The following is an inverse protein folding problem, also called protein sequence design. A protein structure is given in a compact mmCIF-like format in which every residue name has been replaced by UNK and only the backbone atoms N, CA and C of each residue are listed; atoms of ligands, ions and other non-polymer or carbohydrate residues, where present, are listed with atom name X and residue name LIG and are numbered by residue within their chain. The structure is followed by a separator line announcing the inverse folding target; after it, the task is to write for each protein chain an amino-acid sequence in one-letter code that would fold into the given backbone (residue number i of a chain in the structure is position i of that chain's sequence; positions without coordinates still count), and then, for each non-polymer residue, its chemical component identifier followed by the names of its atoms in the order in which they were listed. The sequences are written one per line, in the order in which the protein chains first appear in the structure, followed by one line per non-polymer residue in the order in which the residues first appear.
data_IF_209817408835
#
_entry.id   IF_209817408835
#
_cell.length_a   1.000
_cell.length_b   1.000
_cell.length_c   1.000
_cell.angle_alpha   90.00
_cell.angle_beta   90.00
_cell.angle_gamma   90.00
#
_symmetry.space_group_name_H-M   'P 1'
#
loop_
_entity.id
_entity.type
_entity.pdbx_description
1 polymer ?
#
# COMPACT_ATOMS: atom_id res chain seq x y z
N UNK A 1 -10.29 -22.80 3.44
CA UNK A 1 -9.41 -22.38 4.50
C UNK A 1 -9.23 -20.38 3.97
N UNK A 2 -9.96 -20.01 4.79
CA UNK A 2 -9.25 -18.41 4.64
C UNK A 2 -8.26 -18.07 4.93
N UNK A 3 -7.26 -17.45 3.80
CA UNK A 3 -5.77 -17.72 3.86
C UNK A 3 -5.75 -15.79 4.72
N UNK A 4 -5.73 -15.54 5.81
CA UNK A 4 -5.67 -14.19 5.89
C UNK A 4 -3.81 -13.57 5.52
N UNK A 5 -4.16 -13.31 4.36
CA UNK A 5 -3.30 -12.15 3.19
C UNK A 5 -2.75 -10.89 3.84
N UNK A 6 -1.95 -10.29 4.11
CA UNK A 6 -0.91 -8.91 4.65
C UNK A 6 -0.36 -8.42 3.09
N UNK A 7 -0.50 -7.27 2.81
CA UNK A 7 0.27 -6.29 1.65
C UNK A 7 1.00 -5.20 2.85
N UNK A 8 2.15 -4.51 1.59
CA UNK A 8 2.64 -3.39 2.29
C UNK A 8 1.81 -2.12 1.16
N UNK A 9 1.82 -1.26 2.12
CA UNK A 9 1.14 -0.53 0.95
C UNK A 9 2.09 0.98 1.17
N UNK A 10 2.71 1.60 0.48
CA UNK A 10 3.40 2.62 0.36
C UNK A 10 2.51 4.00 0.47
N UNK A 11 2.95 4.90 1.62
CA UNK A 11 1.44 5.80 1.35
C UNK A 11 2.93 7.29 1.27
N UNK A 12 2.43 7.99 0.79
CA UNK A 12 3.19 9.15 0.19
C UNK A 12 2.51 9.91 1.05
N UNK A 13 3.17 11.22 2.05
CA UNK A 13 2.83 12.40 2.09
C UNK A 13 3.31 13.80 1.67
N UNK A 14 2.49 14.09 1.70
CA UNK A 14 3.50 15.78 0.58
C UNK A 14 3.29 17.13 1.77
N UNK A 15 3.91 18.15 1.74
CA UNK A 15 4.17 19.00 2.75
C UNK A 15 3.56 19.15 3.72
N UNK A 16 2.45 18.79 3.86
CA UNK A 16 1.59 19.18 4.82
C UNK A 16 1.61 18.01 5.90
N UNK A 17 2.38 17.06 5.60
CA UNK A 17 2.27 15.72 5.63
C UNK A 17 1.00 14.66 6.69
N UNK A 18 -0.06 15.80 6.66
CA UNK A 18 -1.23 15.18 7.72
C UNK A 18 -2.22 14.46 6.72
N UNK A 19 -2.31 14.29 5.59
CA UNK A 19 -2.92 13.65 4.22
C UNK A 19 -1.86 13.11 3.45
N UNK A 20 -1.48 11.75 4.48
CA UNK A 20 -1.02 10.73 3.04
C UNK A 20 -1.52 10.21 2.56
N UNK A 21 -1.38 9.82 0.87
CA UNK A 21 -1.97 9.05 0.53
C UNK A 21 -1.49 8.12 -0.19
N UNK A 22 -2.03 6.89 -1.23
CA UNK A 22 -1.43 5.45 -1.29
C UNK A 22 -0.67 5.91 -2.48
N UNK A 23 0.79 5.95 -2.29
CA UNK A 23 1.51 6.14 -3.59
C UNK A 23 1.35 4.86 -4.32
N UNK A 24 1.83 3.84 -3.63
CA UNK A 24 2.62 2.43 -4.20
C UNK A 24 1.47 1.30 -3.39
N UNK A 25 1.28 0.08 -4.02
CA UNK A 25 1.14 -1.08 -2.92
C UNK A 25 1.94 -1.73 -3.62
N UNK A 26 2.93 -2.66 -2.99
CA UNK A 26 4.09 -3.67 -3.05
C UNK A 26 3.13 -4.83 -3.49
N UNK A 27 3.83 -6.04 -4.87
CA UNK A 27 3.49 -7.31 -4.87
C UNK A 27 3.43 -8.20 -3.89
N UNK A 28 4.20 -7.72 -3.23
CA UNK A 28 4.79 -9.09 -1.91
C UNK A 28 3.47 -9.47 -1.50
N UNK A 29 3.27 -10.19 -0.88
CA UNK A 29 1.74 -11.02 -0.23
C UNK A 29 2.16 -11.76 0.80
N UNK A 30 2.39 -11.54 2.33
CA UNK A 30 2.36 -12.32 3.53
C UNK A 30 1.20 -12.97 3.92
N UNK A 31 1.59 -14.16 4.83
CA UNK A 31 0.37 -14.84 5.70
C UNK A 31 0.90 -13.82 7.14
N UNK A 32 1.56 -13.66 7.41
CA UNK A 32 1.70 -13.25 8.72
C UNK A 32 1.94 -11.53 9.05
N UNK A 33 1.48 -11.10 9.46
CA UNK A 33 1.44 -9.37 10.16
C UNK A 33 3.02 -8.84 10.63
N UNK A 34 3.69 -9.84 11.28
CA UNK A 34 5.20 -9.78 11.62
C UNK A 34 5.96 -9.98 10.04
N UNK A 35 5.58 -10.84 9.51
CA UNK A 35 6.43 -10.92 7.98
C UNK A 35 6.20 -9.63 7.45
N UNK A 36 5.20 -9.08 7.56
CA UNK A 36 4.87 -7.88 6.52
C UNK A 36 5.98 -6.46 7.53
N UNK A 37 5.82 -6.60 8.68
CA UNK A 37 6.64 -5.78 9.78
C UNK A 37 7.67 -5.68 9.75
N UNK A 38 8.46 -6.87 9.42
CA UNK A 38 10.07 -7.29 9.14
C UNK A 38 10.46 -6.35 7.56
N UNK A 39 9.35 -6.79 6.84
CA UNK A 39 10.07 -5.84 5.10
C UNK A 39 9.70 -4.66 4.77
N UNK A 40 8.70 -3.99 6.45
CA UNK A 40 8.74 -2.32 5.95
C UNK A 40 10.04 -1.85 5.32
N UNK A 41 10.88 -2.00 5.97
CA UNK A 41 12.49 -1.13 5.87
C UNK A 41 12.87 -1.25 4.38
N UNK A 42 12.53 -2.43 4.13
CA UNK A 42 13.14 -3.08 2.82
C UNK A 42 11.96 -2.32 1.65
N UNK A 43 10.71 -2.40 1.92
CA UNK A 43 10.01 -2.12 0.97
C UNK A 43 10.19 -0.11 0.86
N UNK A 44 10.55 0.64 1.68
CA UNK A 44 10.87 1.54 1.93
C UNK A 44 12.05 2.41 0.88
N UNK A 45 13.02 0.91 1.22
CA UNK A 45 14.58 0.98 0.84
C UNK A 45 14.18 1.34 -0.83
N UNK A 46 12.92 0.38 -1.30
CA UNK A 46 12.73 -0.15 -3.00
C UNK A 46 12.09 0.94 -3.77
N UNK A 47 11.20 1.51 -2.56
CA UNK A 47 10.31 2.53 -2.73
C UNK A 47 10.42 4.43 -2.93
N UNK A 48 11.79 4.32 -2.87
CA UNK A 48 12.47 5.55 -2.77
C UNK A 48 12.68 6.37 -3.85
N UNK A 49 12.41 6.29 -5.33
CA UNK A 49 11.80 6.11 -6.80
C UNK A 49 10.34 7.11 -6.38
N UNK A 50 9.57 7.16 -5.29
CA UNK A 50 8.25 7.49 -5.58
C UNK A 50 8.60 9.92 -5.33
N UNK A 51 7.90 10.28 -6.02
CA UNK A 51 8.29 11.46 -6.10
C UNK A 51 7.06 12.15 -4.60
N UNK A 52 8.00 12.01 -3.71
CA UNK A 52 7.06 12.29 -2.27
C UNK A 52 8.42 12.68 -0.91
N UNK A 53 7.97 14.02 -0.71
CA UNK A 53 8.69 14.21 0.33
C UNK A 53 8.72 13.52 1.35
N UNK A 54 7.90 12.71 1.40
CA UNK A 54 7.84 11.85 2.97
C UNK A 54 7.10 10.59 2.59
N UNK A 55 7.59 9.33 2.64
CA UNK A 55 6.50 7.92 2.20
C UNK A 55 6.94 7.40 3.47
N UNK A 56 5.87 6.57 3.65
CA UNK A 56 5.71 5.74 5.00
C UNK A 56 5.14 4.15 4.54
N UNK A 57 5.56 3.00 5.16
CA UNK A 57 4.67 1.92 5.13
C UNK A 57 3.55 1.36 5.76
N UNK A 58 2.42 1.17 5.55
CA UNK A 58 1.84 0.51 5.96
C UNK A 58 1.29 -1.03 5.76
N UNK A 59 1.14 -2.05 6.90
CA UNK A 59 0.84 -3.22 6.67
C UNK A 59 -0.30 -3.55 6.70
N UNK A 60 -1.30 -3.79 5.45
CA UNK A 60 -2.35 -3.71 5.65
C UNK A 60 -2.91 -5.12 5.46
N UNK A 61 -4.40 -5.36 5.83
CA UNK A 61 -4.43 -6.43 5.30
C UNK A 61 -5.42 -6.94 4.40
N UNK A 62 -5.12 -8.05 3.59
CA UNK A 62 -5.59 -7.76 2.66
C UNK A 62 -6.81 -8.73 2.28
N UNK A 63 -8.31 -7.60 2.57
CA UNK A 63 -9.62 -7.81 2.24
C UNK A 63 -9.94 -8.17 0.84
N UNK A 64 -11.11 -8.96 0.37
CA UNK A 64 -11.63 -9.08 -0.84
C UNK A 64 -11.70 -7.68 -1.58
N UNK A 65 -12.27 -6.77 -0.70
CA UNK A 65 -12.89 -5.66 -0.76
C UNK A 65 -11.74 -4.69 -1.32
N UNK A 66 -10.82 -4.64 -1.19
CA UNK A 66 -8.99 -3.73 -1.12
C UNK A 66 -8.89 -4.23 -3.05
N UNK A 67 -9.55 -5.47 -3.79
CA UNK A 67 -9.05 -5.83 -4.81
C UNK A 67 -10.35 -5.06 -5.87
N UNK A 68 -11.43 -4.41 -5.16
CA UNK A 68 -12.50 -3.57 -6.23
C UNK A 68 -12.36 -2.07 -5.94
N UNK A 69 -11.10 -1.48 -5.19
CA UNK A 69 -10.91 -0.10 -5.50
C UNK A 69 -10.18 0.26 -6.13
N UNK A 70 -9.65 -0.51 -7.03
CA UNK A 70 -8.81 -0.55 -8.60
C UNK A 70 -9.77 -0.36 -9.72
N UNK A 71 -11.07 -0.97 -9.65
CA UNK A 71 -12.03 -0.83 -10.58
C UNK A 71 -12.85 -0.04 -10.36
N UNK A 72 -13.57 0.78 -9.63
CA UNK A 72 -13.75 2.15 -9.62
C UNK A 72 -13.20 3.28 -9.77
N UNK A 73 -12.09 3.72 -10.08
CA UNK A 73 -11.49 4.57 -10.89
C UNK A 73 -11.37 4.57 -12.63
N UNK A 74 -11.78 3.47 -12.81
CA UNK A 74 -11.66 3.47 -14.30
C UNK A 74 -13.26 3.65 -15.08
N UNK A 75 -14.08 3.07 -13.88
CA UNK A 75 -15.71 3.51 -14.02
C UNK A 75 -16.15 4.97 -14.41
N UNK A 76 -15.74 5.58 -13.28
CA UNK A 76 -16.22 7.12 -13.39
C UNK A 76 -15.53 8.10 -14.41
N UNK A 77 -14.57 7.20 -15.47
CA UNK A 77 -13.95 8.21 -16.47
C UNK A 77 -14.69 8.18 -18.20
N UNK A 78 -15.77 7.42 -17.99
CA UNK A 78 -16.74 6.94 -19.32
C UNK A 78 -17.93 7.22 -19.19
N UNK A 79 -18.58 8.65 -18.86
CA UNK A 79 -20.17 9.19 -18.82
C UNK A 79 -20.06 10.38 -19.46
#
# INVERSE_FOLDING_TARGET
MDQVLYVLAIMGCGDDSMQCQQARIEPARYTSIQACQQEMPGALQRNTDIDYPVISAACQRMTPQMVDARRTRTERAGS
#
